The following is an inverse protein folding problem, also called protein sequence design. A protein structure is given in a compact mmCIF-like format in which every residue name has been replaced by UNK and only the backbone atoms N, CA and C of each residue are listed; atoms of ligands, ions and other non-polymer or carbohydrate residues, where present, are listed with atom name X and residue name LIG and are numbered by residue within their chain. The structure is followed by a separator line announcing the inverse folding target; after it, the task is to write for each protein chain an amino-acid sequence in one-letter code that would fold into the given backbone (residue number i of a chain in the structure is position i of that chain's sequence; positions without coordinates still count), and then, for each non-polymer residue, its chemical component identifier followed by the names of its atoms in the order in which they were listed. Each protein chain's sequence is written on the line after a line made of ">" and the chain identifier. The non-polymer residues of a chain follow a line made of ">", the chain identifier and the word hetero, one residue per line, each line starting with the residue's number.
data_IF_729513680798
#
_entry.id   IF_729513680798
#
_cell.length_a   1.000
_cell.length_b   1.000
_cell.length_c   1.000
_cell.angle_alpha   90.00
_cell.angle_beta   90.00
_cell.angle_gamma   90.00
#
_symmetry.space_group_name_H-M   'P 1'
#
loop_
_entity.id
_entity.type
_entity.pdbx_description
1 polymer ?
#
# COMPACT_ATOMS: atom_id res chain seq x y z
N UNK A 1 17.11 -7.98 4.41
CA UNK A 1 16.95 -9.19 3.77
C UNK A 1 18.76 -9.22 2.87
N UNK A 2 19.48 -9.89 2.81
CA UNK A 2 20.44 -9.81 2.22
C UNK A 2 20.97 -10.69 0.96
N UNK A 3 20.51 -9.84 0.00
CA UNK A 3 21.09 -10.26 -1.70
C UNK A 3 22.13 -10.81 -1.98
N UNK A 4 22.82 -12.21 -2.39
CA UNK A 4 24.61 -12.24 -2.66
C UNK A 4 24.23 -12.32 -4.48
N UNK A 5 24.71 -11.57 -5.11
CA UNK A 5 25.30 -11.43 -6.14
C UNK A 5 26.61 -11.61 -6.80
N UNK A 6 26.83 -12.79 -7.40
CA UNK A 6 28.38 -12.54 -7.77
C UNK A 6 29.33 -12.05 -6.51
N UNK A 7 29.37 -12.87 -5.29
CA UNK A 7 29.88 -12.75 -4.37
C UNK A 7 30.09 -11.09 -3.48
N UNK A 8 29.38 -10.60 -3.67
CA UNK A 8 28.93 -9.67 -3.43
C UNK A 8 27.83 -9.11 -2.71
N UNK A 9 27.90 -8.94 -1.12
CA UNK A 9 26.96 -8.74 -0.50
C UNK A 9 26.62 -7.22 -0.65
N UNK A 10 25.32 -7.22 -1.14
CA UNK A 10 24.20 -6.00 -1.27
C UNK A 10 23.19 -5.43 0.30
N UNK A 11 23.97 -4.51 0.84
CA UNK A 11 23.11 -4.15 1.89
C UNK A 11 21.89 -3.99 1.42
N UNK A 12 20.36 -4.34 1.18
CA UNK A 12 19.62 -3.98 0.83
C UNK A 12 18.52 -3.87 1.83
N UNK A 13 18.33 -2.57 2.44
CA UNK A 13 17.29 -1.90 3.43
C UNK A 13 16.36 -2.07 2.95
N UNK A 14 15.29 -3.82 2.43
CA UNK A 14 13.86 -3.73 2.27
C UNK A 14 13.45 -3.20 3.52
N UNK A 15 13.14 -2.18 3.41
CA UNK A 15 12.29 -1.72 4.62
C UNK A 15 10.49 -1.69 3.83
N UNK A 16 10.01 -2.88 4.51
CA UNK A 16 8.97 -3.69 4.05
C UNK A 16 8.15 -3.04 5.46
N UNK A 17 6.88 -3.04 5.11
CA UNK A 17 5.63 -2.78 5.81
C UNK A 17 5.73 -1.34 6.35
N UNK A 18 6.81 -0.70 5.97
CA UNK A 18 7.23 0.28 7.11
C UNK A 18 5.86 1.52 6.76
N UNK A 19 5.57 2.00 5.91
CA UNK A 19 5.08 3.74 5.19
C UNK A 19 3.89 3.57 6.10
N UNK A 20 3.13 2.34 6.17
CA UNK A 20 2.10 2.92 6.52
C UNK A 20 2.17 2.11 8.29
N UNK A 21 3.09 1.03 9.02
CA UNK A 21 3.27 1.35 10.30
C UNK A 21 4.06 2.37 10.78
N UNK A 22 4.83 2.82 10.07
CA UNK A 22 5.89 4.03 10.58
C UNK A 22 5.15 5.38 10.59
N UNK A 23 3.93 5.59 9.80
CA UNK A 23 3.17 6.65 9.70
C UNK A 23 2.14 6.28 11.13
N UNK A 24 1.55 5.22 11.13
CA UNK A 24 0.72 4.80 11.92
C UNK A 24 1.55 5.33 13.55
N UNK A 25 3.20 4.50 13.50
CA UNK A 25 3.57 5.13 15.02
C UNK A 25 4.18 6.53 15.13
N UNK A 26 4.83 7.08 13.89
CA UNK A 26 4.44 8.74 14.23
C UNK A 26 3.42 9.45 14.44
N UNK A 27 2.39 8.79 14.07
CA UNK A 27 1.02 9.51 14.73
C UNK A 27 -0.02 8.38 15.61
N UNK A 28 1.11 7.80 16.30
CA UNK A 28 0.71 7.72 17.81
C UNK A 28 -0.45 6.05 17.86
N UNK A 29 -0.39 5.54 17.10
CA UNK A 29 -0.97 4.26 17.24
C UNK A 29 -1.24 2.86 17.42
N UNK A 30 -0.21 2.63 16.14
CA UNK A 30 0.91 1.27 16.18
C UNK A 30 1.65 0.60 17.16
N UNK A 31 2.00 1.80 17.59
CA UNK A 31 3.67 1.45 18.87
C UNK A 31 2.85 1.83 20.04
N UNK A 32 2.05 2.61 20.57
CA UNK A 32 2.02 3.09 21.86
C UNK A 32 0.88 2.68 22.29
N UNK A 33 0.36 1.85 22.87
CA UNK A 33 -0.95 1.51 23.71
C UNK A 33 -1.58 2.76 24.68
N UNK A 34 -1.00 3.68 24.84
CA UNK A 34 -1.41 4.77 25.79
C UNK A 34 -1.10 6.49 25.17
N UNK A 35 -1.25 6.23 23.36
CA UNK A 35 -1.60 8.07 23.46
C UNK A 35 -2.95 8.82 22.94
N UNK A 36 -3.22 9.88 23.75
CA UNK A 36 -4.70 10.20 23.51
C UNK A 36 -5.26 10.69 22.47
N UNK A 37 -5.92 10.06 21.55
CA UNK A 37 -6.69 9.97 20.83
C UNK A 37 -6.64 11.13 20.13
N UNK A 38 -5.45 11.40 19.63
CA UNK A 38 -5.05 12.81 18.75
C UNK A 38 -5.99 13.17 17.41
N UNK A 39 -5.77 14.44 17.74
CA UNK A 39 -7.59 15.32 17.19
C UNK A 39 -7.06 15.05 15.54
N UNK A 40 -6.88 13.97 14.91
CA UNK A 40 -6.66 13.82 13.66
C UNK A 40 -5.48 14.58 12.84
N UNK A 41 -5.30 15.49 13.50
CA UNK A 41 -3.89 16.72 13.26
C UNK A 41 -2.16 15.62 13.35
N UNK A 42 -2.17 14.41 12.35
CA UNK A 42 -1.09 14.29 12.05
C UNK A 42 -0.26 14.43 11.27
N UNK A 43 1.26 15.59 11.52
CA UNK A 43 1.91 15.61 10.89
C UNK A 43 2.87 14.72 10.25
N UNK A 44 2.86 14.30 9.05
CA UNK A 44 3.92 13.13 8.75
C UNK A 44 5.69 13.57 8.77
N UNK A 45 5.70 15.04 8.15
CA UNK A 45 6.46 15.55 8.41
C UNK A 45 7.00 16.13 6.25
N UNK A 46 8.63 16.66 6.68
CA UNK A 46 9.33 16.59 5.55
C UNK A 46 8.62 14.91 4.51
N UNK A 47 8.50 14.52 3.17
CA UNK A 47 8.76 13.60 2.82
C UNK A 47 10.24 12.95 2.42
N UNK A 48 10.18 11.53 2.76
CA UNK A 48 11.81 11.21 2.95
C UNK A 48 12.09 11.08 1.11
N UNK A 49 11.72 11.20 0.55
CA UNK A 49 12.40 11.29 -0.81
C UNK A 49 13.54 11.92 -1.04
N UNK A 50 14.35 12.80 -0.17
CA UNK A 50 15.70 12.53 -0.19
C UNK A 50 16.66 11.67 0.54
N UNK A 51 15.78 10.61 1.04
CA UNK A 51 16.18 9.81 2.46
C UNK A 51 16.57 8.09 1.88
N UNK A 52 15.10 8.35 1.14
CA UNK A 52 14.87 6.70 0.46
C UNK A 52 15.21 6.53 -1.04
N UNK A 53 16.17 5.62 -1.53
CA UNK A 53 16.10 5.46 -2.83
C UNK A 53 15.01 4.93 -3.66
N UNK A 54 14.36 4.51 -3.00
CA UNK A 54 13.14 2.90 -3.68
C UNK A 54 12.88 2.70 -2.64
N UNK A 55 11.59 3.28 -2.79
CA UNK A 55 10.04 2.52 -1.68
C UNK A 55 9.22 1.61 -2.84
N UNK A 56 9.27 0.47 -1.80
CA UNK A 56 7.90 -0.92 -1.95
C UNK A 56 7.62 -1.38 -1.30
N UNK A 57 5.83 -0.80 -1.66
CA UNK A 57 4.62 -1.08 -0.81
C UNK A 57 4.73 -3.00 -1.39
N UNK A 58 4.80 -3.85 -0.53
CA UNK A 58 4.20 -5.02 -0.51
C UNK A 58 2.76 -5.60 0.13
N UNK A 59 2.11 -5.68 -0.36
CA UNK A 59 0.54 -6.43 0.02
C UNK A 59 -0.12 -4.85 0.83
N UNK A 60 0.52 -3.86 0.57
CA UNK A 60 -0.33 -2.54 1.44
C UNK A 60 -1.62 -2.27 1.23
N UNK A 61 -2.59 -1.94 2.11
CA UNK A 61 -3.63 -1.04 2.83
C UNK A 61 -3.75 0.09 2.85
N UNK A 62 -3.32 0.63 1.63
CA UNK A 62 -3.15 1.99 1.50
C UNK A 62 -4.16 2.56 1.37
N UNK A 63 -5.78 2.05 0.97
CA UNK A 63 -7.14 2.64 1.09
C UNK A 63 -7.86 1.57 1.95
N UNK A 64 -6.81 0.92 2.62
CA UNK A 64 -7.80 0.51 4.31
C UNK A 64 -7.84 -0.84 3.74
N UNK A 65 -8.63 -1.98 4.56
CA UNK A 65 -8.40 -3.26 5.10
C UNK A 65 -10.40 -3.24 4.91
N UNK A 66 -11.09 -4.28 3.93
CA UNK A 66 -11.94 -4.20 4.22
C UNK A 66 -12.44 -5.06 5.23
N UNK A 67 -11.64 -5.91 6.22
CA UNK A 67 -12.38 -6.43 7.46
C UNK A 67 -12.53 -5.39 8.63
N UNK A 68 -11.92 -3.84 7.88
CA UNK A 68 -11.94 -2.91 9.13
C UNK A 68 -13.50 -2.15 8.91
N UNK A 69 -14.22 -2.53 8.05
CA UNK A 69 -15.33 -1.88 7.87
C UNK A 69 -16.35 -1.71 8.93
N UNK A 70 -17.14 -0.95 9.27
CA UNK A 70 -18.32 -1.25 10.19
C UNK A 70 -17.71 -1.18 11.47
N UNK A 71 -18.27 -2.25 12.20
CA UNK A 71 -17.60 -3.11 13.85
C UNK A 71 -16.06 -2.88 13.84
N UNK A 72 -15.67 -3.51 12.57
CA UNK A 72 -14.01 -3.46 12.43
C UNK A 72 -13.57 -2.53 12.95
N UNK A 73 -13.88 -1.32 12.63
CA UNK A 73 -13.72 0.40 12.87
C UNK A 73 -13.53 0.23 14.85
N UNK A 74 -13.74 -0.82 15.59
CA UNK A 74 -13.61 -0.95 16.59
C UNK A 74 -12.23 -1.13 17.39
N UNK A 75 -12.12 -2.20 16.62
CA UNK A 75 -10.43 -2.59 16.78
C UNK A 75 -9.07 -1.21 17.04
N UNK A 76 -8.19 -1.32 17.90
CA UNK A 76 -7.34 -0.06 17.10
C UNK A 76 -6.48 -0.08 16.14
N UNK A 77 -6.53 -1.33 15.26
CA UNK A 77 -5.36 -1.55 14.07
C UNK A 77 -6.36 -0.83 13.31
N UNK A 78 -7.97 -0.96 13.06
CA UNK A 78 -9.10 -0.14 11.86
C UNK A 78 -9.76 0.70 12.44
N UNK A 79 -9.07 1.68 13.05
CA UNK A 79 -9.58 2.94 13.64
C UNK A 79 -9.68 4.08 12.86
N UNK A 80 -10.85 5.20 12.54
CA UNK A 80 -11.09 6.13 11.68
C UNK A 80 -10.00 7.33 11.61
N UNK A 81 -8.77 7.32 12.85
CA UNK A 81 -8.19 8.31 12.70
C UNK A 81 -6.36 7.42 11.57
N UNK A 82 -6.30 6.78 12.23
CA UNK A 82 -4.89 5.78 12.06
C UNK A 82 -4.25 4.76 11.76
N UNK A 83 -6.18 4.01 11.55
CA UNK A 83 -6.18 2.30 11.32
C UNK A 83 -6.43 2.25 10.02
N UNK A 84 -6.45 1.55 9.68
CA UNK A 84 -7.27 0.96 8.40
C UNK A 84 -8.58 0.84 7.59
N UNK A 85 -9.25 1.58 8.55
CA UNK A 85 -10.60 1.86 8.15
C UNK A 85 -10.61 2.28 7.05
N UNK A 86 -11.53 1.60 5.58
CA UNK A 86 -11.80 1.94 4.37
C UNK A 86 -12.63 2.60 4.34
N UNK A 87 -13.43 3.09 5.26
CA UNK A 87 -15.03 3.74 5.29
C UNK A 87 -15.97 3.12 5.29
N UNK A 88 -17.22 3.00 5.80
CA UNK A 88 -18.54 2.15 5.48
C UNK A 88 -19.18 2.58 4.15
N UNK A 89 -18.69 3.49 3.82
CA UNK A 89 -19.72 3.47 2.12
C UNK A 89 -18.77 4.32 1.24
N UNK A 90 -18.94 4.56 -0.22
CA UNK A 90 -18.68 5.26 -1.30
C UNK A 90 -19.57 6.06 -1.69
N UNK A 91 -20.35 6.73 -1.90
CA UNK A 91 -21.66 7.30 -2.69
C UNK A 91 -22.81 6.71 -1.98
N UNK A 92 -23.09 5.97 -3.02
CA UNK A 92 -24.63 5.22 -2.98
C UNK A 92 -24.01 3.26 -2.65
N UNK A 93 -22.90 3.56 -2.25
CA UNK A 93 -22.28 1.68 -2.47
C UNK A 93 -21.78 1.97 -0.89
N UNK A 94 -23.19 1.04 -0.22
CA UNK A 94 -22.78 0.88 1.19
C UNK A 94 -22.94 -0.69 1.89
N UNK A 95 -22.45 -1.58 0.68
CA UNK A 95 -22.25 -2.76 1.42
C UNK A 95 -20.61 -3.06 0.99
N UNK A 96 -19.93 -4.28 1.17
CA UNK A 96 -18.83 -4.65 1.82
C UNK A 96 -18.09 -3.88 0.81
N UNK A 97 -16.85 -3.06 0.86
CA UNK A 97 -15.88 -2.01 -0.23
C UNK A 97 -15.15 -3.06 -1.23
N UNK A 98 -14.79 -4.41 -0.64
CA UNK A 98 -13.91 -4.99 -1.94
C UNK A 98 -15.04 -6.17 -2.26
N UNK A 99 -16.34 -5.45 -3.07
CA UNK A 99 -17.09 -5.79 -3.88
C UNK A 99 -16.99 -5.33 -5.23
N UNK A 100 -17.03 -5.98 -6.37
CA UNK A 100 -16.66 -6.02 -7.70
C UNK A 100 -17.49 -7.14 -8.75
N UNK A 101 -18.15 -6.05 -9.72
CA UNK A 101 -18.27 -4.62 -9.92
C UNK A 101 -18.90 -3.91 -8.86
N UNK A 102 -18.96 -2.83 -8.73
CA UNK A 102 -19.32 -1.74 -7.19
C UNK A 102 -20.52 -1.38 -8.52
N UNK A 103 -21.58 -1.90 -7.58
CA UNK A 103 -23.21 -1.18 -8.57
C UNK A 103 -23.25 0.80 -9.13
N UNK A 104 -22.55 1.30 -7.72
CA UNK A 104 -22.69 2.85 -8.92
C UNK A 104 -20.65 3.40 -8.62
N UNK A 105 -20.72 3.82 -9.61
CA UNK A 105 -19.24 4.75 -9.59
C UNK A 105 -18.78 5.17 -8.28
N UNK A 106 -17.42 5.05 -7.79
CA UNK A 106 -16.87 5.38 -6.21
C UNK A 106 -15.66 6.18 -7.24
N UNK A 107 -16.47 7.67 -6.68
CA UNK A 107 -15.53 9.03 -7.12
C UNK A 107 -14.38 9.74 -5.49
N UNK A 108 -15.35 9.36 -4.40
CA UNK A 108 -14.77 10.00 -3.20
C UNK A 108 -14.96 9.32 -1.96
N UNK A 109 -14.40 8.08 -1.97
CA UNK A 109 -14.42 7.67 -0.96
C UNK A 109 -13.69 8.20 0.39
N UNK A 110 -14.13 7.77 1.77
CA UNK A 110 -13.39 8.34 3.06
C UNK A 110 -12.98 6.92 3.56
N UNK A 111 -11.53 7.21 3.68
CA UNK A 111 -10.81 6.37 4.81
C UNK A 111 -10.81 7.16 5.89
N UNK A 112 -9.80 6.13 6.43
CA UNK A 112 -8.77 7.10 7.92
C UNK A 112 -8.23 7.99 7.48
N UNK A 113 -7.98 8.80 8.70
CA UNK A 113 -7.66 10.24 8.36
C UNK A 113 -6.11 10.39 8.02
N UNK A 114 -5.46 9.42 8.05
CA UNK A 114 -4.39 9.33 7.54
C UNK A 114 -3.78 8.78 6.56
N UNK A 115 -4.77 8.02 5.70
CA UNK A 115 -4.76 7.42 4.72
C UNK A 115 -5.19 8.34 3.53
N UNK A 116 -6.20 9.00 4.24
CA UNK A 116 -6.73 10.30 3.23
C UNK A 116 -5.47 11.10 3.19
N UNK A 117 -4.88 11.46 3.95
CA UNK A 117 -3.38 12.45 3.90
C UNK A 117 -2.66 11.75 3.13
N UNK A 118 -2.29 10.67 3.57
CA UNK A 118 -0.56 10.10 2.58
C UNK A 118 -1.50 10.01 0.67
N UNK A 119 -2.89 9.66 1.14
CA UNK A 119 -3.02 9.15 -0.41
C UNK A 119 -3.57 10.64 -1.32
N UNK A 120 -3.71 11.57 -0.97
CA UNK A 120 -4.04 12.87 -1.74
C UNK A 120 -3.06 14.09 -1.24
N UNK A 121 -1.97 13.73 -0.81
CA UNK A 121 -0.55 14.67 -0.95
C UNK A 121 -0.25 14.55 -2.24
N UNK A 122 -0.36 13.88 -2.95
CA UNK A 122 0.43 13.27 -4.54
C UNK A 122 2.10 13.05 -4.04
N UNK A 123 2.92 13.17 -3.27
CA UNK A 123 4.15 13.30 -2.79
C UNK A 123 4.50 12.16 -2.94
N UNK A 124 6.43 11.48 -3.42
CA UNK A 124 6.60 10.31 -3.43
C UNK A 124 7.47 10.34 -2.41
N UNK A 125 7.02 9.36 -1.35
CA UNK A 125 8.19 9.38 -0.07
C UNK A 125 9.54 8.32 -0.32
N UNK A 126 9.78 8.21 -1.85
CA UNK A 126 11.38 7.90 -2.37
C UNK A 126 11.08 8.37 -3.53
N UNK A 127 12.32 8.27 -3.97
CA UNK A 127 13.24 8.69 -5.66
C UNK A 127 12.20 7.77 -6.72
N UNK A 128 12.19 6.47 -6.03
CA UNK A 128 11.37 5.50 -6.84
C UNK A 128 10.36 4.67 -5.83
N UNK A 129 8.84 4.77 -6.43
CA UNK A 129 8.27 3.86 -6.13
C UNK A 129 7.66 2.38 -6.49
N UNK A 130 7.14 1.67 -5.67
CA UNK A 130 6.96 0.50 -6.69
C UNK A 130 6.11 -0.40 -5.60
N UNK A 131 4.96 -0.70 -5.91
CA UNK A 131 3.42 -1.33 -6.07
C UNK A 131 3.87 -3.08 -5.99
N UNK A 132 3.24 -3.74 -5.33
CA UNK A 132 3.54 -5.40 -5.98
C UNK A 132 2.42 -6.60 -4.73
N UNK A 133 1.32 -6.57 -4.92
CA UNK A 133 0.18 -7.56 -4.81
C UNK A 133 -0.20 -8.76 -4.62
N UNK A 134 -0.88 -9.62 -4.29
CA UNK A 134 -1.59 -10.66 -5.01
C UNK A 134 -2.92 -10.87 -4.78
N UNK A 135 -3.68 -11.25 -6.24
CA UNK A 135 -5.37 -11.41 -6.01
C UNK A 135 -5.84 -12.24 -5.67
N UNK A 136 -4.68 -13.42 -4.74
CA UNK A 136 -5.44 -14.64 -3.85
C UNK A 136 -4.78 -14.21 -2.60
N UNK A 137 -4.86 -12.96 -2.05
CA UNK A 137 -4.07 -12.47 -0.45
C UNK A 137 -5.69 -12.94 -0.18
N UNK A 138 -5.09 -13.79 0.89
CA UNK A 138 -6.25 -14.36 2.02
C UNK A 138 -6.64 -13.41 3.15
N UNK A 139 -5.74 -12.30 3.84
CA UNK A 139 -5.92 -11.01 4.68
C UNK A 139 -6.63 -9.87 3.64
N UNK A 140 -6.01 -9.28 2.75
CA UNK A 140 -6.47 -8.40 2.42
C UNK A 140 -8.22 -8.61 1.90
N UNK A 141 -8.05 -9.84 1.10
CA UNK A 141 -9.24 -10.19 0.47
C UNK A 141 -9.66 -9.52 -0.92
N UNK A 142 -11.13 -10.01 -1.58
CA UNK A 142 -11.38 -9.50 -2.70
C UNK A 142 -10.87 -8.93 -4.00
N UNK A 143 -9.84 -9.78 -3.99
CA UNK A 143 -8.49 -9.96 -5.26
C UNK A 143 -7.80 -8.04 -5.12
N UNK A 144 -7.84 -7.44 -3.82
CA UNK A 144 -6.96 -6.10 -3.62
C UNK A 144 -7.99 -5.03 -3.63
N UNK A 145 -9.03 -5.28 -3.97
CA UNK A 145 -10.44 -4.39 -3.68
C UNK A 145 -10.64 -3.84 -3.12
N UNK A 146 -11.07 -2.15 -2.88
CA UNK A 146 -11.22 -1.70 -1.98
C UNK A 146 -12.35 -0.43 -2.84
N UNK A 147 -13.69 0.16 -2.46
CA UNK A 147 -14.36 0.68 -3.57
C UNK A 147 -13.86 1.53 -4.57
N UNK A 148 -13.73 -0.20 -5.49
CA UNK A 148 -13.08 -0.22 -7.29
C UNK A 148 -11.52 -0.08 -7.31
N UNK A 149 -10.68 0.02 -6.26
CA UNK A 149 -9.09 0.32 -6.50
C UNK A 149 -8.71 -0.23 -5.34
N UNK A 150 -7.59 -0.76 -6.19
CA UNK A 150 -5.90 -1.76 -5.63
C UNK A 150 -5.79 -1.34 -4.18
N UNK A 151 -6.05 -1.77 -2.98
CA UNK A 151 -5.76 -0.82 -1.80
C UNK A 151 -4.21 -1.24 -1.60
N UNK A 152 -3.41 -1.93 -2.03
CA UNK A 152 -1.68 -1.83 -2.25
C UNK A 152 -1.37 -1.24 -3.51
N UNK A 153 -2.06 -0.69 -3.71
CA UNK A 153 -1.35 0.50 -5.04
C UNK A 153 -0.96 1.64 -3.68
N UNK A 154 0.18 2.19 -3.99
CA UNK A 154 0.38 3.78 -3.91
C UNK A 154 0.40 4.58 -5.05
N UNK A 155 -0.76 5.54 -5.13
CA UNK A 155 -0.49 7.05 -5.87
C UNK A 155 0.56 6.93 -6.73
N UNK A 156 1.23 7.24 -5.97
CA UNK A 156 2.59 7.95 -6.62
C UNK A 156 3.42 6.85 -7.27
N UNK A 157 2.88 5.73 -7.34
CA UNK A 157 3.88 4.72 -7.55
C UNK A 157 4.73 4.61 -9.21
N UNK A 158 6.00 4.28 -9.75
CA UNK A 158 6.37 4.47 -10.83
C UNK A 158 6.31 3.19 -11.68
N UNK A 159 5.52 2.02 -10.89
CA UNK A 159 5.35 0.80 -11.61
C UNK A 159 4.68 -0.02 -10.28
N UNK A 160 3.87 -1.08 -11.38
CA UNK A 160 3.43 -2.65 -9.98
C UNK A 160 3.44 -3.68 -10.76
N UNK A 161 3.41 -4.91 -9.79
CA UNK A 161 3.34 -6.14 -9.91
C UNK A 161 1.93 -5.95 -9.28
N UNK A 162 1.10 -7.40 -10.61
CA UNK A 162 0.07 -7.81 -9.78
C UNK A 162 0.52 -10.03 -10.15
N UNK A 163 0.66 -10.17 -8.86
CA UNK A 163 1.11 -11.54 -8.53
C UNK A 163 -1.29 -12.31 -8.81
N UNK A 164 -0.96 -13.70 -9.05
CA UNK A 164 -2.25 -14.38 -9.14
C UNK A 164 -2.68 -15.09 -7.90
N UNK A 165 -1.27 -16.09 -7.32
CA UNK A 165 -1.73 -17.25 -6.89
C UNK A 165 -1.05 -17.12 -5.50
N UNK A 166 -0.53 -16.05 -4.62
CA UNK A 166 -0.22 -15.98 -3.22
C UNK A 166 -0.66 -15.78 -2.51
N UNK A 167 -0.95 -16.13 -1.24
CA UNK A 167 -1.56 -15.60 0.10
C UNK A 167 -0.95 -14.33 0.30
N UNK A 168 -1.34 -13.26 1.39
CA UNK A 168 -0.95 -12.26 2.27
C UNK A 168 1.16 -12.21 2.55
N UNK A 169 1.08 -13.23 3.43
CA UNK A 169 2.84 -13.69 3.49
C UNK A 169 3.22 -14.29 1.94
N UNK A 170 3.02 -15.16 1.42
CA UNK A 170 3.61 -15.64 0.32
C UNK A 170 3.88 -14.72 -0.50
N UNK A 171 3.23 -13.67 -0.47
CA UNK A 171 3.56 -12.30 -1.95
C UNK A 171 5.03 -11.42 -1.28
N UNK A 172 5.26 -11.58 -0.09
CA UNK A 172 6.55 -11.31 0.32
C UNK A 172 8.00 -12.48 0.33
N UNK A 173 7.30 -13.65 0.68
CA UNK A 173 8.22 -14.77 1.22
C UNK A 173 8.77 -15.24 -0.11
N UNK A 174 7.85 -15.25 -1.38
CA UNK A 174 8.05 -16.13 -2.90
C UNK A 174 8.68 -14.95 -3.59
N UNK A 175 8.62 -13.94 -3.47
CA UNK A 175 8.75 -12.80 -4.58
C UNK A 175 10.38 -11.98 -3.95
N UNK A 176 10.71 -12.48 -3.70
CA UNK A 176 12.51 -11.99 -3.50
C UNK A 176 13.19 -11.74 -4.68
N UNK A 177 13.27 -12.40 -5.67
CA UNK A 177 13.87 -12.12 -6.58
C UNK A 177 13.44 -10.70 -7.63
N UNK A 178 11.87 -10.78 -7.53
CA UNK A 178 10.99 -9.55 -8.04
C UNK A 178 11.33 -8.11 -6.88
N UNK A 179 11.38 -8.45 -5.99
CA UNK A 179 11.88 -7.37 -4.51
C UNK A 179 13.23 -6.99 -4.87
N UNK A 180 14.31 -7.59 -5.61
CA UNK A 180 15.98 -7.60 -5.38
C UNK A 180 15.93 -6.78 -7.51
N UNK A 181 14.79 -6.74 -8.19
CA UNK A 181 14.69 -6.39 -9.53
C UNK A 181 14.35 -4.60 -9.01
N UNK A 182 13.53 -4.68 -8.19
CA UNK A 182 12.72 -3.44 -7.99
C UNK A 182 13.93 -2.57 -6.79
N UNK A 183 14.01 -2.94 -6.14
CA UNK A 183 15.10 -2.21 -5.41
C UNK A 183 15.96 -1.62 -5.28
N UNK A 184 17.08 -3.23 -5.67
CA UNK A 184 18.31 -3.15 -6.15
C UNK A 184 18.38 -2.43 -7.57
N UNK A 185 17.63 -2.97 -9.15
CA UNK A 185 18.06 -2.84 -10.28
C UNK A 185 16.99 -1.81 -10.95
N UNK A 186 15.82 -1.23 -9.85
CA UNK A 186 15.14 -0.09 -10.11
C UNK A 186 14.35 -0.08 -11.14
N UNK A 187 14.10 -2.03 -11.54
CA UNK A 187 13.60 -2.22 -12.66
C UNK A 187 11.94 -2.86 -12.25
N UNK A 188 11.24 -2.89 -13.26
CA UNK A 188 10.01 -4.17 -12.87
C UNK A 188 10.51 -5.50 -13.84
N UNK A 189 10.02 -6.64 -12.58
CA UNK A 189 10.31 -8.06 -13.00
C UNK A 189 9.58 -8.81 -14.26
N UNK A 190 10.32 -9.83 -14.81
CA UNK A 190 9.92 -10.10 -16.09
C UNK A 190 8.54 -11.18 -16.19
N UNK A 191 7.38 -10.92 -17.39
CA UNK A 191 5.86 -11.18 -17.06
C UNK A 191 5.78 -12.55 -16.88
N UNK A 192 6.52 -13.60 -16.35
CA UNK A 192 5.78 -14.93 -16.64
C UNK A 192 4.85 -14.99 -15.04
N UNK A 193 3.45 -15.22 -15.61
CA UNK A 193 2.44 -15.18 -14.83
C UNK A 193 2.20 -13.90 -14.14
N UNK A 194 2.75 -12.86 -14.09
CA UNK A 194 1.92 -11.84 -13.65
C UNK A 194 1.50 -10.27 -14.20
N UNK A 195 0.75 -9.76 -13.80
CA UNK A 195 0.46 -8.84 -14.65
C UNK A 195 1.38 -7.19 -14.16
N UNK A 196 2.25 -7.04 -15.12
CA UNK A 196 2.92 -5.24 -15.18
C UNK A 196 2.83 -4.42 -15.34
N UNK A 197 2.60 -3.37 -15.10
CA UNK A 197 2.29 -1.99 -15.79
C UNK A 197 3.08 -1.09 -15.14
N UNK A 198 4.00 0.06 -15.87
CA UNK A 198 4.88 0.90 -15.43
C UNK A 198 4.16 2.22 -15.74
N UNK A 199 4.08 2.79 -14.89
CA UNK A 199 2.96 4.67 -14.87
C UNK A 199 4.32 5.53 -15.70
N UNK A 200 4.24 5.09 -16.96
CA UNK A 200 4.81 6.16 -17.83
C UNK A 200 3.87 7.37 -17.99
N UNK A 201 4.54 8.20 -17.78
CA UNK A 201 3.79 9.70 -18.21
C UNK A 201 3.78 9.89 -18.96
N UNK A 202 2.38 10.17 -19.70
CA UNK A 202 1.54 10.48 -20.90
C UNK A 202 2.50 11.66 -20.84
N UNK A 203 3.94 11.72 -22.05
CA UNK A 203 4.40 12.91 -22.35
C UNK A 203 5.01 12.34 -23.19
N UNK A 204 5.41 11.21 -23.98
CA UNK A 204 5.94 11.11 -25.07
C UNK A 204 4.80 9.71 -26.32
N UNK A 205 4.24 10.22 -26.22
CA UNK A 205 3.35 9.77 -27.72
C UNK A 205 2.90 10.95 -28.48
N UNK A 206 3.34 11.74 -29.59
CA UNK A 206 2.78 13.16 -30.55
C UNK A 206 4.23 12.37 -31.23
#
# INVERSE_FOLDING_TARGET
>A
MAFYENGVTHPVEIIEMVTVLSASCSCGSACDEASPRSTGACNLGTPLTSKVDVFLGLAGANFGLCGCEGTGALEPTCNKHNGFWPGDSCGLNTLTCGLTPLPFPCNAPTYSSLLMSMNSDNIREASMVFSAWSLADDLILYADEVWGRPTSLIPTSSGKVVYKLYTHMQTKENTAADQYSMVALKTLPSTNDKQISASISESEYQ
#
